data_IF_338856137456
#
_entry.id   IF_338856137456
#
_cell.length_a   1.000
_cell.length_b   1.000
_cell.length_c   1.000
_cell.angle_alpha   90.00
_cell.angle_beta   90.00
_cell.angle_gamma   90.00
#
_symmetry.space_group_name_H-M   'P 1'
#
loop_
_entity.id
_entity.type
_entity.pdbx_description
1 polymer ?
#
# COMPACT_ATOMS: atom_id res chain seq x y z
N UNK A 1 5.37 -13.57 16.78
CA UNK A 1 6.29 -14.46 17.89
C UNK A 1 7.45 -13.34 17.85
N UNK A 2 7.79 -13.29 19.13
CA UNK A 2 8.53 -12.11 19.37
C UNK A 2 10.09 -13.43 19.91
N UNK A 3 10.99 -13.09 19.58
CA UNK A 3 12.58 -14.02 20.27
C UNK A 3 12.58 -13.69 21.57
N UNK A 4 12.90 -12.43 21.41
CA UNK A 4 14.02 -11.51 22.62
C UNK A 4 12.83 -10.22 22.69
N UNK A 5 12.77 -9.60 24.14
CA UNK A 5 12.12 -8.27 24.14
C UNK A 5 13.17 -7.70 25.35
N UNK A 6 13.81 -6.92 24.69
CA UNK A 6 14.67 -5.95 26.03
C UNK A 6 13.27 -4.48 25.91
N UNK A 7 14.02 -3.94 27.49
CA UNK A 7 13.68 -2.69 27.42
C UNK A 7 15.05 -1.85 27.84
N UNK A 8 15.15 -0.63 27.71
CA UNK A 8 16.23 0.30 27.31
C UNK A 8 15.86 1.39 26.72
N UNK A 9 17.19 2.55 26.97
CA UNK A 9 16.90 3.52 26.00
C UNK A 9 18.34 3.49 25.26
N UNK A 10 17.06 3.55 23.56
CA UNK A 10 18.63 2.80 22.25
C UNK A 10 18.69 4.73 21.77
N UNK A 11 18.75 5.24 22.48
CA UNK A 11 19.27 6.88 21.83
C UNK A 11 20.66 6.48 22.54
N UNK A 12 21.27 5.99 23.16
CA UNK A 12 22.68 5.45 23.72
C UNK A 12 23.03 4.43 23.24
N UNK A 13 23.92 4.92 22.58
CA UNK A 13 24.81 4.32 21.55
C UNK A 13 25.54 2.78 22.23
N UNK A 14 26.29 2.94 23.22
CA UNK A 14 25.87 1.54 24.25
C UNK A 14 25.07 0.22 24.36
N UNK A 15 23.90 1.02 24.04
CA UNK A 15 22.83 0.08 24.20
C UNK A 15 22.47 -0.31 22.67
N UNK A 16 23.00 0.32 22.10
CA UNK A 16 22.40 -0.34 20.23
C UNK A 16 23.99 -1.22 20.22
N UNK A 17 25.13 -0.94 20.53
CA UNK A 17 26.15 -1.82 20.74
C UNK A 17 26.22 -2.88 21.25
N UNK A 18 24.86 -3.17 22.17
CA UNK A 18 25.42 -4.31 23.30
C UNK A 18 24.24 -5.38 22.39
N UNK A 19 23.76 -4.72 21.75
CA UNK A 19 22.44 -5.74 20.58
C UNK A 19 23.04 -5.90 19.29
N UNK A 20 24.11 -5.88 19.72
CA UNK A 20 24.80 -6.62 18.12
C UNK A 20 24.12 -6.04 16.95
N UNK A 21 24.03 -5.03 17.07
CA UNK A 21 23.22 -4.10 15.55
C UNK A 21 23.32 -4.79 13.98
N UNK A 22 24.92 -4.72 14.19
CA UNK A 22 25.89 -5.29 13.02
C UNK A 22 25.45 -6.34 12.17
N UNK A 23 24.94 -7.48 12.96
CA UNK A 23 24.44 -8.78 12.52
C UNK A 23 23.49 -9.18 12.37
N UNK A 24 22.35 -7.92 11.95
CA UNK A 24 21.05 -7.70 11.43
C UNK A 24 20.80 -7.51 10.14
N UNK A 25 19.90 -8.19 9.37
CA UNK A 25 19.34 -7.86 8.07
C UNK A 25 18.69 -6.60 7.87
N UNK A 26 17.94 -6.43 8.51
CA UNK A 26 17.03 -5.25 8.74
C UNK A 26 16.48 -4.90 10.39
N UNK A 27 16.83 -3.20 10.94
CA UNK A 27 16.46 -2.73 11.45
C UNK A 27 15.30 -1.89 11.17
N UNK A 28 14.20 -1.96 12.09
CA UNK A 28 13.35 -1.19 12.04
C UNK A 28 13.29 0.06 13.46
N UNK A 29 12.97 0.88 12.89
CA UNK A 29 13.36 2.30 13.95
C UNK A 29 11.79 3.09 14.26
N UNK A 30 10.86 2.30 14.99
CA UNK A 30 9.54 2.46 15.24
C UNK A 30 8.92 3.94 16.32
N UNK A 31 9.89 4.63 16.52
CA UNK A 31 9.98 5.51 17.62
C UNK A 31 9.26 6.84 16.91
N UNK A 32 8.21 7.65 17.50
CA UNK A 32 7.37 8.55 17.31
C UNK A 32 8.03 10.17 17.69
N UNK A 33 8.55 10.12 18.40
CA UNK A 33 9.79 11.10 19.02
C UNK A 33 10.49 11.27 17.38
N UNK A 34 10.28 12.48 17.12
CA UNK A 34 11.32 13.32 16.17
C UNK A 34 12.98 13.10 16.73
N UNK A 35 13.50 13.84 17.70
CA UNK A 35 14.71 14.15 17.89
C UNK A 35 15.48 12.12 18.08
N UNK A 36 14.55 11.28 19.35
CA UNK A 36 15.01 10.21 19.49
C UNK A 36 15.51 9.42 18.00
N UNK A 37 14.63 9.25 16.93
CA UNK A 37 14.48 8.40 16.23
C UNK A 37 15.59 8.79 15.37
N UNK A 38 16.29 10.16 15.00
CA UNK A 38 17.17 10.79 14.26
C UNK A 38 18.34 9.50 14.88
N UNK A 39 18.24 10.23 16.25
CA UNK A 39 19.82 9.66 16.87
C UNK A 39 20.07 8.37 17.25
N UNK A 40 18.55 7.74 17.19
CA UNK A 40 18.94 6.16 16.95
C UNK A 40 19.49 5.79 15.78
N UNK A 41 18.66 6.10 14.71
CA UNK A 41 19.14 6.05 12.94
C UNK A 41 20.51 6.64 12.15
N UNK A 42 21.03 7.94 13.32
CA UNK A 42 22.64 8.30 13.15
C UNK A 42 23.57 6.96 13.72
N UNK A 43 23.06 6.76 15.36
CA UNK A 43 24.33 5.72 15.82
C UNK A 43 23.98 4.43 15.03
N UNK A 44 22.95 3.98 14.61
CA UNK A 44 22.81 2.41 13.78
C UNK A 44 23.81 2.62 12.64
N UNK A 45 23.85 3.34 11.48
CA UNK A 45 24.38 4.07 10.67
C UNK A 45 26.28 3.99 11.02
N UNK A 46 26.45 4.87 11.61
CA UNK A 46 27.92 4.33 12.79
C UNK A 46 28.01 3.04 12.93
N UNK A 47 27.55 2.51 13.80
CA UNK A 47 27.72 1.11 14.13
C UNK A 47 27.73 0.09 12.92
N UNK A 48 27.07 0.38 11.60
CA UNK A 48 27.67 -0.69 10.64
C UNK A 48 26.22 -1.17 10.32
N UNK A 49 24.65 -0.97 10.93
CA UNK A 49 24.11 -1.67 10.38
C UNK A 49 23.44 -1.59 8.89
N UNK A 50 22.99 -2.42 8.77
CA UNK A 50 23.19 -3.42 7.06
C UNK A 50 22.06 -2.41 6.29
N UNK A 51 20.72 -2.37 7.18
CA UNK A 51 19.49 -2.05 6.23
C UNK A 51 18.61 -1.37 7.55
N UNK A 52 18.58 -0.19 7.20
CA UNK A 52 18.09 0.58 8.45
C UNK A 52 16.53 1.66 7.58
N UNK A 53 15.25 0.72 8.67
CA UNK A 53 13.71 1.57 7.83
C UNK A 53 13.33 2.64 8.90
N UNK A 54 13.43 3.35 8.70
CA UNK A 54 12.59 4.87 9.63
C UNK A 54 11.36 4.74 9.40
N UNK A 55 10.52 4.57 10.92
CA UNK A 55 8.97 5.18 10.66
C UNK A 55 8.84 6.79 10.83
N UNK A 56 8.65 7.26 9.43
CA UNK A 56 8.28 8.85 9.46
C UNK A 56 6.57 9.06 10.56
N UNK A 57 6.70 10.22 10.40
CA UNK A 57 5.35 10.59 11.03
C UNK A 57 4.96 12.20 10.46
N UNK A 58 5.92 13.12 9.67
CA UNK A 58 5.79 13.56 8.53
C UNK A 58 6.84 14.26 7.92
N UNK A 59 6.34 14.42 6.09
CA UNK A 59 7.15 14.57 5.05
C UNK A 59 8.30 15.17 5.84
N UNK A 60 8.69 16.12 6.26
CA UNK A 60 10.48 16.86 7.66
C UNK A 60 10.39 15.21 7.64
N UNK A 61 9.67 14.50 8.83
CA UNK A 61 10.40 13.01 9.29
C UNK A 61 11.39 12.45 8.37
N UNK A 62 10.36 12.15 7.61
CA UNK A 62 10.89 11.13 6.38
C UNK A 62 12.17 11.83 5.88
N UNK A 63 12.40 12.90 5.06
CA UNK A 63 13.56 13.48 4.45
C UNK A 63 14.50 13.52 5.43
N UNK A 64 14.65 13.50 7.02
CA UNK A 64 15.84 13.87 7.94
C UNK A 64 16.17 12.92 8.37
N UNK A 65 15.64 11.32 8.27
CA UNK A 65 15.94 10.32 8.69
C UNK A 65 16.67 9.09 7.47
N UNK A 66 16.41 10.14 6.25
CA UNK A 66 16.83 9.47 5.01
C UNK A 66 18.48 10.05 4.92
N UNK A 67 18.18 11.57 5.42
CA UNK A 67 19.61 11.92 5.44
C UNK A 67 20.47 12.03 6.81
N UNK A 68 19.68 11.26 7.62
CA UNK A 68 20.62 10.77 8.82
C UNK A 68 21.51 8.86 8.57
N UNK A 69 20.76 8.82 7.26
CA UNK A 69 21.34 7.53 7.08
C UNK A 69 20.10 6.10 7.14
N UNK A 70 19.03 6.25 7.11
CA UNK A 70 18.08 5.25 6.70
C UNK A 70 17.96 4.91 5.46
N UNK A 71 18.28 3.28 5.35
CA UNK A 71 18.16 2.98 3.83
C UNK A 71 16.41 3.32 3.18
N UNK A 72 15.10 3.59 4.30
CA UNK A 72 14.00 3.58 3.97
C UNK A 72 13.54 4.06 4.56
N UNK A 73 12.08 4.90 4.49
CA UNK A 73 11.40 5.00 5.04
C UNK A 73 10.26 5.10 5.22
N UNK A 74 9.57 4.49 6.08
CA UNK A 74 7.66 4.17 5.67
C UNK A 74 6.76 5.27 6.32
N UNK A 75 6.16 5.78 5.76
CA UNK A 75 4.94 6.34 6.77
C UNK A 75 3.82 6.00 6.39
N UNK A 76 3.08 5.27 7.39
CA UNK A 76 1.67 3.96 7.47
C UNK A 76 0.65 5.17 7.20
N UNK A 77 0.55 6.39 8.23
CA UNK A 77 -0.23 7.00 8.45
C UNK A 77 -0.81 8.26 7.26
N UNK A 78 0.10 8.45 6.27
CA UNK A 78 0.01 8.81 5.11
C UNK A 78 -0.57 7.92 3.93
N UNK A 79 -0.04 6.46 3.91
CA UNK A 79 -0.53 5.62 3.02
C UNK A 79 -2.02 5.51 3.32
N UNK A 80 -2.03 5.40 5.02
CA UNK A 80 -3.29 5.02 4.99
C UNK A 80 -4.46 5.81 4.61
N UNK A 81 -4.29 6.79 5.24
CA UNK A 81 -5.28 8.41 4.83
C UNK A 81 -5.17 8.42 3.11
N UNK A 82 -4.05 7.89 2.65
CA UNK A 82 -4.77 8.32 0.93
C UNK A 82 -5.08 7.28 0.46
N UNK A 83 -5.07 5.98 1.03
CA UNK A 83 -6.03 4.77 0.67
C UNK A 83 -7.53 4.82 1.00
N UNK A 84 -7.58 5.09 2.37
CA UNK A 84 -9.09 5.97 3.07
C UNK A 84 -9.77 6.94 2.06
N UNK A 85 -9.08 8.02 1.60
CA UNK A 85 -9.52 8.84 0.89
C UNK A 85 -10.09 8.61 -0.93
N UNK A 86 -9.35 7.56 -1.09
CA UNK A 86 -9.27 7.08 -2.36
C UNK A 86 -11.18 6.16 -2.28
N UNK A 87 -10.97 5.11 -1.10
CA UNK A 87 -11.87 4.48 -1.18
C UNK A 87 -13.56 5.44 -0.98
N UNK A 88 -13.61 5.82 0.03
CA UNK A 88 -14.14 7.20 0.44
C UNK A 88 -14.94 7.95 -0.56
N UNK A 89 -13.87 8.17 -1.58
CA UNK A 89 -13.90 9.02 -2.59
C UNK A 89 -15.36 8.84 -3.47
N UNK A 90 -15.82 7.64 -3.61
CA UNK A 90 -16.76 7.22 -4.16
C UNK A 90 -17.23 5.91 -4.11
N UNK A 91 -18.49 5.88 -3.76
CA UNK A 91 -19.44 4.91 -3.33
C UNK A 91 -19.37 3.81 -3.49
N UNK A 92 -18.77 3.54 -5.09
CA UNK A 92 -18.44 2.15 -5.99
C UNK A 92 -17.45 1.69 -5.49
N UNK A 93 -16.67 2.02 -5.29
CA UNK A 93 -14.84 1.81 -4.77
C UNK A 93 -15.19 1.08 -3.47
N UNK A 94 -14.67 0.03 -3.31
CA UNK A 94 -14.43 -1.00 -1.98
C UNK A 94 -13.45 -0.94 -1.57
N UNK A 95 -12.13 -1.03 -2.09
CA UNK A 95 -11.06 -1.29 -2.04
C UNK A 95 -10.04 -0.75 -3.09
N UNK A 96 -8.83 -0.75 -2.60
CA UNK A 96 -7.91 -0.51 -3.25
C UNK A 96 -6.11 -0.40 -3.15
N UNK A 97 -6.02 -0.50 -4.03
CA UNK A 97 -3.89 -0.76 -4.03
C UNK A 97 -3.55 -0.06 -4.96
N UNK A 98 -3.01 0.98 -4.86
CA UNK A 98 -1.55 1.65 -5.54
C UNK A 98 -0.28 1.02 -5.62
N UNK A 99 -0.25 1.03 -7.22
CA UNK A 99 0.85 0.28 -7.91
C UNK A 99 2.17 1.36 -8.00
N UNK A 100 1.73 2.56 -8.66
CA UNK A 100 2.89 3.65 -8.83
C UNK A 100 2.05 4.79 -9.90
N UNK A 101 2.42 5.72 -9.77
CA UNK A 101 1.71 6.89 -10.40
C UNK A 101 0.52 7.12 -9.96
N UNK A 102 -0.41 7.06 -11.23
CA UNK A 102 -1.52 7.35 -11.26
C UNK A 102 -2.96 5.88 -10.87
N UNK A 103 -1.67 4.73 -11.67
CA UNK A 103 -2.33 3.71 -11.62
C UNK A 103 -2.59 2.06 -10.45
N UNK A 104 -3.89 1.80 -10.03
CA UNK A 104 -3.66 0.98 -9.03
C UNK A 104 -4.73 -0.50 -9.63
N UNK A 105 -4.93 -1.19 -8.91
CA UNK A 105 -6.19 -1.69 -8.45
C UNK A 105 -7.25 -1.83 -7.59
N UNK A 106 -8.24 -1.58 -8.51
CA UNK A 106 -9.51 -1.19 -7.59
C UNK A 106 -10.37 -2.14 -7.75
N UNK A 107 -11.27 -2.40 -5.94
CA UNK A 107 -12.44 -3.08 -6.04
C UNK A 107 -13.22 -2.36 -6.19
N UNK A 108 -14.40 -2.53 -7.57
CA UNK A 108 -15.46 -1.90 -7.78
C UNK A 108 -16.41 -2.83 -7.68
N UNK A 109 -17.62 -2.22 -7.47
CA UNK A 109 -19.21 -2.57 -7.63
C UNK A 109 -19.03 -3.00 -9.59
N UNK A 110 -19.69 -3.98 -10.40
CA UNK A 110 -19.77 -4.32 -11.52
C UNK A 110 -20.85 -3.29 -12.33
N UNK A 111 -20.58 -2.38 -12.68
CA UNK A 111 -21.39 -1.20 -13.47
C UNK A 111 -22.50 -1.87 -14.03
N UNK A 112 -23.68 -1.44 -13.76
CA UNK A 112 -24.77 -2.07 -14.54
C UNK A 112 -24.73 -2.14 -16.26
N UNK A 113 -24.00 -0.95 -16.48
CA UNK A 113 -24.81 -1.34 -17.99
C UNK A 113 -23.51 -2.58 -18.68
N UNK A 114 -22.58 -3.47 -17.72
CA UNK A 114 -21.77 -4.26 -17.92
C UNK A 114 -22.58 -5.58 -18.10
N UNK A 115 -23.44 -5.92 -16.75
CA UNK A 115 -24.51 -6.90 -16.50
C UNK A 115 -24.97 -7.42 -17.90
N UNK A 116 -24.67 -9.03 -17.48
CA UNK A 116 -24.98 -9.81 -18.70
C UNK A 116 -24.77 -9.53 -19.73
N UNK A 117 -23.34 -9.13 -20.51
CA UNK A 117 -22.53 -8.83 -20.99
C UNK A 117 -21.31 -9.82 -20.56
N UNK A 118 -20.37 -10.04 -21.48
CA UNK A 118 -18.99 -10.64 -21.88
C UNK A 118 -18.46 -9.68 -21.92
N UNK A 119 -16.57 -10.32 -21.19
CA UNK A 119 -15.73 -8.87 -21.40
C UNK A 119 -15.27 -8.98 -22.96
N UNK A 120 -15.51 -10.07 -23.55
CA UNK A 120 -15.12 -9.79 -25.12
C UNK A 120 -16.07 -8.39 -25.54
N UNK A 121 -17.30 -8.97 -25.63
CA UNK A 121 -18.60 -7.64 -26.06
C UNK A 121 -18.28 -6.75 -25.39
N UNK A 122 -18.03 -6.31 -24.37
CA UNK A 122 -17.52 -4.54 -23.48
C UNK A 122 -16.08 -4.02 -24.32
N UNK A 123 -15.24 -5.18 -24.30
CA UNK A 123 -14.01 -4.65 -24.93
C UNK A 123 -13.29 -3.57 -23.78
N UNK A 124 -13.30 -3.81 -22.79
CA UNK A 124 -12.84 -2.87 -21.93
C UNK A 124 -11.66 -1.89 -21.93
N UNK A 125 -10.80 -3.46 -22.44
CA UNK A 125 -9.31 -2.70 -22.44
C UNK A 125 -9.51 -1.03 -24.01
N UNK A 126 -10.01 -1.50 -24.59
CA UNK A 126 -10.21 -0.31 -25.41
C UNK A 126 -11.26 0.91 -25.24
N UNK A 127 -12.29 0.42 -24.98
CA UNK A 127 -13.31 1.24 -24.53
C UNK A 127 -12.89 2.21 -23.24
N UNK A 128 -12.64 1.84 -22.07
CA UNK A 128 -12.33 2.58 -21.01
C UNK A 128 -10.87 2.35 -20.29
N UNK A 129 -9.84 1.69 -21.06
CA UNK A 129 -8.43 2.15 -20.77
C UNK A 129 -8.20 1.38 -19.42
N UNK A 130 -8.91 0.21 -19.06
CA UNK A 130 -8.49 -0.16 -17.75
C UNK A 130 -8.53 -2.22 -18.16
N UNK A 131 -8.32 -2.51 -17.10
CA UNK A 131 -8.05 -4.28 -17.36
C UNK A 131 -8.52 -5.16 -16.07
N UNK A 132 -9.77 -6.12 -16.08
CA UNK A 132 -10.35 -6.84 -15.43
C UNK A 132 -9.48 -7.83 -15.19
N UNK A 133 -9.33 -7.87 -13.47
CA UNK A 133 -8.50 -9.34 -13.14
C UNK A 133 -8.99 -10.22 -12.69
N UNK A 134 -9.98 -10.18 -12.07
CA UNK A 134 -11.06 -11.13 -11.14
C UNK A 134 -12.08 -10.48 -10.89
N UNK A 135 -13.05 -11.28 -10.36
CA UNK A 135 -14.45 -11.19 -9.83
C UNK A 135 -14.46 -11.54 -8.46
N UNK A 136 -14.91 -10.99 -7.80
CA UNK A 136 -15.30 -11.23 -5.91
C UNK A 136 -16.79 -11.22 -5.71
N UNK A 137 -17.10 -12.54 -5.34
CA UNK A 137 -18.59 -13.14 -5.15
C UNK A 137 -19.33 -12.27 -3.51
N UNK A 138 -20.12 -12.48 -2.67
CA UNK A 138 -21.05 -12.20 -2.10
C UNK A 138 -19.91 -12.90 -0.74
N UNK A 139 -19.57 -13.68 -1.16
CA UNK A 139 -19.16 -14.68 0.42
C UNK A 139 -17.21 -14.32 0.12
N UNK A 140 -16.95 -13.25 -0.32
CA UNK A 140 -15.54 -12.46 -0.33
C UNK A 140 -14.77 -13.03 -0.97
N UNK A 141 -15.25 -14.62 -1.99
CA UNK A 141 -14.31 -15.11 -2.72
C UNK A 141 -13.98 -14.60 -3.83
N UNK A 142 -12.42 -14.34 -4.25
CA UNK A 142 -11.93 -13.70 -5.41
C UNK A 142 -11.80 -14.88 -5.97
N UNK A 143 -11.91 -14.90 -7.49
CA UNK A 143 -11.81 -15.66 -9.03
C UNK A 143 -11.17 -14.79 -10.22
N UNK A 144 -10.07 -15.70 -10.66
CA UNK A 144 -9.34 -14.72 -11.73
C UNK A 144 -10.61 -15.00 -12.68
N UNK A 145 -10.34 -14.14 -13.60
CA UNK A 145 -10.74 -13.66 -14.67
C UNK A 145 -9.80 -14.29 -16.08
N UNK A 146 -9.98 -15.41 -16.00
CA UNK A 146 -9.28 -15.93 -17.26
C UNK A 146 -9.83 -15.96 -18.88
N UNK A 147 -11.13 -16.17 -19.07
CA UNK A 147 -11.71 -15.63 -20.53
C UNK A 147 -12.46 -14.82 -21.23
N UNK A 148 -12.18 -14.54 -22.07
CA UNK A 148 -12.96 -13.46 -22.53
C UNK A 148 -14.06 -13.55 -22.57
N UNK A 149 -15.24 -14.48 -22.38
CA UNK A 149 -16.11 -15.08 -22.56
C UNK A 149 -17.06 -15.28 -21.44
N UNK A 150 -16.04 -14.56 -20.42
CA UNK A 150 -16.28 -14.64 -18.54
C UNK A 150 -18.02 -13.30 -18.89
N UNK A 151 -19.09 -13.35 -18.27
CA UNK A 151 -19.86 -12.80 -18.58
C UNK A 151 -20.53 -12.22 -16.87
N UNK A 152 -20.35 -10.64 -16.60
CA UNK A 152 -20.60 -10.12 -15.88
C UNK A 152 -21.87 -10.13 -15.27
N UNK A 153 -22.11 -10.87 -13.65
CA UNK A 153 -23.38 -10.32 -12.91
C UNK A 153 -23.14 -9.41 -12.22
N UNK A 154 -24.81 -8.85 -12.29
CA UNK A 154 -25.14 -8.13 -10.82
C UNK A 154 -24.91 -8.15 -9.65
N UNK A 155 -24.60 -7.44 -8.64
CA UNK A 155 -24.16 -7.95 -7.22
C UNK A 155 -22.78 -8.82 -6.78
N UNK A 156 -22.18 -8.58 -8.25
CA UNK A 156 -20.76 -8.98 -8.06
C UNK A 156 -19.53 -7.87 -7.77
N UNK A 157 -18.52 -8.18 -6.82
CA UNK A 157 -17.44 -6.62 -7.34
C UNK A 157 -16.17 -7.26 -8.19
N UNK A 158 -15.87 -6.45 -8.93
CA UNK A 158 -14.48 -6.26 -9.93
C UNK A 158 -13.35 -6.28 -9.40
N UNK A 159 -12.34 -6.90 -9.89
CA UNK A 159 -11.14 -6.21 -9.41
C UNK A 159 -10.49 -5.82 -10.94
N UNK A 160 -10.29 -4.49 -10.90
CA UNK A 160 -9.87 -3.90 -12.04
C UNK A 160 -8.22 -2.93 -12.16
N UNK A 161 -7.47 -3.12 -12.57
CA UNK A 161 -6.29 -2.40 -13.05
C UNK A 161 -6.51 -1.04 -13.97
N UNK A 162 -6.29 0.18 -13.30
CA UNK A 162 -6.10 1.13 -14.35
C UNK A 162 -5.83 2.42 -13.74
N UNK A 163 -5.79 3.50 -14.38
CA UNK A 163 -5.38 4.97 -13.73
C UNK A 163 -6.76 5.54 -12.89
N UNK A 164 -6.67 6.39 -12.19
CA UNK A 164 -7.36 6.74 -11.14
C UNK A 164 -8.71 7.41 -11.69
N UNK A 165 -8.62 8.41 -13.00
CA UNK A 165 -9.25 9.43 -14.13
C UNK A 165 -10.35 8.01 -14.68
N UNK A 166 -9.60 6.96 -15.36
CA UNK A 166 -10.47 6.01 -15.90
C UNK A 166 -10.89 5.00 -15.04
N UNK A 167 -11.28 4.73 -14.16
CA UNK A 167 -11.42 4.22 -12.87
C UNK A 167 -12.76 4.82 -12.30
N UNK A 168 -12.66 6.32 -12.32
CA UNK A 168 -13.56 7.44 -11.88
C UNK A 168 -14.58 7.33 -13.53
N UNK A 169 -14.34 7.36 -14.24
CA UNK A 169 -15.74 7.07 -15.34
C UNK A 169 -16.40 5.69 -15.58
N UNK A 170 -15.60 4.69 -14.92
CA UNK A 170 -16.66 3.82 -14.97
C UNK A 170 -17.44 3.53 -13.91
N UNK A 171 -16.98 4.10 -13.11
CA UNK A 171 -17.83 3.97 -11.23
C UNK A 171 -18.55 5.43 -11.22
N UNK A 172 -18.62 6.42 -12.04
CA UNK A 172 -19.82 7.32 -11.76
C UNK A 172 -21.25 7.02 -12.68
N UNK A 173 -22.05 7.46 -11.05
CA UNK A 173 -23.26 7.38 -11.15
C UNK A 173 -24.03 8.16 -12.54
N UNK A 174 -24.91 7.16 -12.81
CA UNK A 174 -25.84 8.29 -14.01
C UNK A 174 -26.86 8.96 -13.39
#
# INVERSE_FOLDING_TARGET
LVTTAEIGDYTLKSNLEALGVEDYDYIFVCIGEFQDSLVIVDNLKELGAQYIIGKASSEVHEKFLLKNGADKVIYPERETAYNTAVKYSNRRIFDFVKLGGDTGIYEIETPDAWCSKSLLQLDVRKTHNVTVIASKDSQNRVKAINSADYIFSKNEHILVMGDAKDIRKITKDK
#
